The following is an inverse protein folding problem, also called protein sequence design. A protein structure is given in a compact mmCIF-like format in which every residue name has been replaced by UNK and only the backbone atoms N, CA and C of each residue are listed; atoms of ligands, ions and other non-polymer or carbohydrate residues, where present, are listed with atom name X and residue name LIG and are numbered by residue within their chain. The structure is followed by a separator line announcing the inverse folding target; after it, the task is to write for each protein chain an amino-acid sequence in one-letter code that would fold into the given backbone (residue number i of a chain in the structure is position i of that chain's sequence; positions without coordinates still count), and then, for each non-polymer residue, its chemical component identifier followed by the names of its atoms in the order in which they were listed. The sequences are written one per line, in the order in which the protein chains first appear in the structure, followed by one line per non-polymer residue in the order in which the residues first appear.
data_IF_096682924477
#
_entry.id   IF_096682924477
#
_cell.length_a   1.000
_cell.length_b   1.000
_cell.length_c   1.000
_cell.angle_alpha   90.00
_cell.angle_beta   90.00
_cell.angle_gamma   90.00
#
_symmetry.space_group_name_H-M   'P 1'
#
loop_
_entity.id
_entity.type
_entity.pdbx_description
1 polymer ?
#
# COMPACT_ATOMS: atom_id res chain seq x y z
N UNK A 1 11.31 -10.08 3.66
CA UNK A 1 11.47 -8.90 3.74
C UNK A 1 11.39 -8.42 5.31
N UNK A 2 11.86 -7.60 6.00
CA UNK A 2 11.45 -7.35 7.27
C UNK A 2 10.25 -5.84 6.90
N UNK A 3 8.74 -6.30 7.76
CA UNK A 3 8.19 -5.76 7.34
C UNK A 3 8.13 -4.03 8.22
N UNK A 4 9.16 -4.10 8.72
CA UNK A 4 9.62 -2.71 9.30
C UNK A 4 10.91 -1.53 8.59
N UNK A 5 11.14 -2.77 7.33
CA UNK A 5 11.72 -1.99 6.53
C UNK A 5 11.45 -2.00 4.71
N UNK A 6 10.31 -2.17 4.82
CA UNK A 6 9.44 -2.32 3.68
C UNK A 6 9.52 -0.46 3.06
N UNK A 7 9.72 0.07 3.35
CA UNK A 7 9.82 1.61 2.58
C UNK A 7 11.39 2.08 2.05
N UNK A 8 12.42 1.19 2.75
CA UNK A 8 13.43 1.13 1.69
C UNK A 8 13.25 0.05 0.82
N UNK A 9 12.66 -0.96 0.91
CA UNK A 9 12.53 -1.91 -0.30
C UNK A 9 11.90 -1.19 -1.44
N UNK A 10 10.93 -0.21 -1.20
CA UNK A 10 10.45 0.88 -1.87
C UNK A 10 11.31 2.07 -2.86
N UNK A 11 11.76 2.48 -1.74
CA UNK A 11 12.92 3.26 -2.54
C UNK A 11 13.86 2.67 -3.47
N UNK A 12 14.51 1.59 -3.02
CA UNK A 12 15.15 0.43 -4.27
C UNK A 12 14.47 0.28 -5.71
N UNK A 13 13.22 0.16 -5.49
CA UNK A 13 11.75 -0.32 -6.17
C UNK A 13 12.18 0.90 -7.07
N UNK A 14 11.64 2.43 -6.99
CA UNK A 14 12.02 3.93 -7.11
C UNK A 14 13.00 4.10 -8.03
N UNK A 15 14.21 3.80 -7.38
CA UNK A 15 15.37 3.68 -7.97
C UNK A 15 15.60 2.95 -9.50
N UNK A 16 15.63 2.24 -9.01
CA UNK A 16 15.18 1.05 -10.59
C UNK A 16 14.15 1.39 -11.18
N UNK A 17 13.75 2.26 -10.83
CA UNK A 17 12.46 2.91 -12.14
C UNK A 17 12.58 4.45 -12.25
N UNK A 18 14.04 4.43 -12.32
CA UNK A 18 14.82 5.77 -12.19
C UNK A 18 13.24 7.32 -11.82
N UNK A 19 12.20 6.48 -10.92
CA UNK A 19 11.31 7.94 -10.11
C UNK A 19 12.17 8.19 -9.21
N UNK A 20 12.37 10.23 -9.35
CA UNK A 20 13.40 10.97 -8.28
C UNK A 20 12.39 10.97 -7.17
N UNK A 21 12.94 10.75 -6.14
CA UNK A 21 12.39 10.64 -4.80
C UNK A 21 12.97 11.45 -3.30
N UNK A 22 12.50 12.06 -2.47
CA UNK A 22 13.25 12.71 -1.61
C UNK A 22 12.50 11.88 -0.22
N UNK A 23 13.53 11.76 0.77
CA UNK A 23 13.61 10.68 1.84
C UNK A 23 13.49 11.40 2.73
N UNK A 24 12.57 11.11 3.95
CA UNK A 24 11.75 12.47 4.73
C UNK A 24 11.57 11.71 6.20
N UNK A 25 10.99 12.11 6.74
CA UNK A 25 10.49 11.87 8.36
C UNK A 25 8.86 12.86 8.42
N UNK A 26 7.99 12.13 9.27
CA UNK A 26 6.61 12.75 9.48
C UNK A 26 6.42 11.89 10.93
N UNK A 27 6.31 12.41 11.89
CA UNK A 27 5.85 11.91 13.23
C UNK A 27 7.10 10.85 13.86
N UNK A 28 8.12 10.60 13.26
CA UNK A 28 9.37 9.85 13.85
C UNK A 28 9.17 8.41 12.65
N UNK A 29 7.97 8.47 11.91
CA UNK A 29 7.95 8.10 10.86
C UNK A 29 8.93 7.55 9.84
N UNK A 30 9.40 6.84 8.92
CA UNK A 30 10.25 7.23 7.65
C UNK A 30 8.83 7.20 6.35
N UNK A 31 9.73 8.15 5.79
CA UNK A 31 8.74 8.73 4.51
C UNK A 31 9.56 8.98 3.26
N UNK A 32 8.67 8.73 2.19
CA UNK A 32 9.25 9.07 0.92
C UNK A 32 8.32 9.91 -0.09
N UNK A 33 8.73 11.04 -0.72
CA UNK A 33 7.83 12.01 -1.66
C UNK A 33 8.59 11.90 -2.92
N UNK A 34 7.97 12.51 -3.83
CA UNK A 34 8.20 12.91 -5.02
C UNK A 34 7.01 13.55 -6.04
N UNK A 35 7.72 13.82 -7.09
CA UNK A 35 6.75 13.95 -8.53
C UNK A 35 6.97 12.95 -9.60
N UNK A 36 5.78 12.43 -9.80
CA UNK A 36 5.60 11.90 -10.92
C UNK A 36 4.15 11.59 -11.22
N UNK A 37 4.41 11.46 -13.10
CA UNK A 37 2.81 11.46 -13.56
C UNK A 37 2.82 9.68 -14.19
N UNK A 38 3.70 9.24 -14.18
CA UNK A 38 3.74 7.76 -14.53
C UNK A 38 3.10 7.22 -13.40
N UNK A 39 1.75 7.15 -13.04
CA UNK A 39 1.30 6.16 -12.07
C UNK A 39 1.29 4.41 -12.47
N UNK A 40 1.57 4.58 -13.62
CA UNK A 40 2.01 3.06 -13.99
C UNK A 40 2.99 2.39 -13.08
N UNK A 41 4.08 3.01 -12.93
CA UNK A 41 4.97 2.68 -13.11
C UNK A 41 5.39 2.79 -11.14
N UNK A 42 4.29 3.74 -10.92
CA UNK A 42 4.42 3.87 -9.41
C UNK A 42 3.63 2.64 -8.49
N UNK A 43 2.65 1.90 -9.09
CA UNK A 43 1.73 0.86 -9.10
C UNK A 43 2.71 -0.78 -9.36
N UNK A 44 3.41 -0.99 -10.39
CA UNK A 44 4.41 -1.85 -10.29
C UNK A 44 5.35 -1.49 -9.20
N UNK A 45 5.85 -0.70 -9.11
CA UNK A 45 6.82 -0.58 -8.41
C UNK A 45 6.27 -0.77 -6.82
N UNK A 46 5.05 -0.59 -6.06
CA UNK A 46 4.35 -1.08 -4.98
C UNK A 46 4.19 -2.28 -4.64
N UNK A 47 3.70 -2.99 -6.32
CA UNK A 47 3.16 -4.35 -6.56
C UNK A 47 5.02 -5.11 -6.50
N UNK A 48 5.58 -5.19 -7.08
CA UNK A 48 6.93 -5.46 -6.65
C UNK A 48 7.24 -5.81 -5.08
N UNK A 49 7.20 -4.82 -4.75
CA UNK A 49 7.37 -4.40 -2.77
C UNK A 49 5.92 -5.46 -2.14
N UNK A 50 5.33 -5.21 -2.91
CA UNK A 50 3.83 -5.96 -2.29
C UNK A 50 3.59 -7.70 -2.42
N UNK A 51 5.05 -7.88 -3.57
CA UNK A 51 4.74 -9.20 -3.48
C UNK A 51 5.76 -10.12 -3.09
N UNK A 52 6.68 -9.14 -2.58
CA UNK A 52 7.94 -9.93 -1.70
C UNK A 52 7.55 -11.19 -0.76
N UNK A 53 7.94 -11.48 -0.47
CA UNK A 53 8.13 -12.40 0.92
C UNK A 53 9.02 -11.74 1.67
N UNK A 54 7.47 -11.77 3.17
CA UNK A 54 7.78 -10.59 4.62
C UNK A 54 8.75 -12.25 5.68
N UNK A 55 9.75 -11.17 6.52
CA UNK A 55 9.99 -12.19 7.73
C UNK A 55 8.68 -12.13 8.39
N UNK A 56 8.89 -13.70 9.10
CA UNK A 56 7.51 -13.84 9.59
C UNK A 56 8.10 -14.19 11.42
N UNK A 57 9.30 -14.16 11.85
CA UNK A 57 9.55 -13.46 13.16
C UNK A 57 10.57 -12.43 13.14
N UNK A 58 9.94 -11.63 13.99
CA UNK A 58 11.16 -10.42 13.84
C UNK A 58 11.37 -10.26 15.73
N UNK A 59 12.12 -9.96 15.57
CA UNK A 59 12.74 -8.94 17.26
C UNK A 59 12.35 -7.24 17.14
N UNK A 60 12.00 -6.87 18.14
CA UNK A 60 11.37 -5.57 18.41
C UNK A 60 11.37 -5.56 19.04
N UNK A 61 12.25 -4.77 19.82
CA UNK A 61 12.63 -4.31 21.17
C UNK A 61 13.16 -5.18 22.09
N UNK A 62 13.42 -6.24 21.65
CA UNK A 62 13.66 -7.25 22.11
C UNK A 62 12.65 -8.37 22.92
N UNK A 63 11.91 -8.37 22.05
CA UNK A 63 10.60 -8.99 22.06
C UNK A 63 10.23 -9.73 20.90
N UNK A 64 10.20 -10.80 20.26
CA UNK A 64 9.54 -11.81 19.39
C UNK A 64 8.20 -11.71 19.21
N UNK A 65 8.14 -10.80 18.06
CA UNK A 65 7.23 -10.69 17.33
C UNK A 65 7.01 -11.59 15.94
N UNK A 66 5.70 -12.42 15.69
CA UNK A 66 5.18 -13.45 14.56
C UNK A 66 4.27 -12.67 13.80
N UNK A 67 4.43 -13.06 12.52
CA UNK A 67 3.70 -12.49 11.46
C UNK A 67 2.65 -14.10 11.32
N UNK A 68 1.82 -14.07 11.57
CA UNK A 68 0.45 -14.91 11.64
C UNK A 68 0.64 -15.87 10.08
N UNK A 69 0.02 -17.26 10.27
CA UNK A 69 0.14 -18.11 9.07
C UNK A 69 -0.66 -17.99 8.26
N UNK A 70 -1.58 -17.11 8.97
CA UNK A 70 -2.63 -17.05 8.09
C UNK A 70 -2.60 -15.41 6.68
N UNK A 71 -3.34 -16.10 5.80
CA UNK A 71 -3.42 -14.44 5.06
C UNK A 71 -3.52 -12.99 5.19
N UNK A 72 -4.71 -13.51 6.37
CA UNK A 72 -5.10 -11.78 6.66
C UNK A 72 -4.09 -11.18 7.75
N UNK A 73 -2.94 -11.62 8.08
CA UNK A 73 -1.84 -11.18 8.61
C UNK A 73 -0.83 -9.86 7.55
N UNK A 74 -1.65 -9.99 6.20
CA UNK A 74 -0.53 -9.63 5.21
C UNK A 74 -1.39 -8.89 4.20
N UNK A 75 -2.21 -8.22 4.17
CA UNK A 75 -3.11 -7.09 3.24
C UNK A 75 -2.78 -6.48 2.64
N UNK A 76 -3.78 -6.56 1.40
CA UNK A 76 -3.12 -5.44 0.75
C UNK A 76 -4.61 -4.41 0.78
N UNK A 77 -4.81 -2.96 0.18
CA UNK A 77 -5.80 -2.23 0.28
C UNK A 77 -5.65 -1.23 -1.00
N UNK A 78 -6.41 -1.18 -1.94
CA UNK A 78 -6.57 0.36 -2.42
C UNK A 78 -7.53 1.10 -2.41
N UNK A 79 -7.38 2.39 -1.95
CA UNK A 79 -8.93 2.97 -1.84
C UNK A 79 -8.72 4.11 -2.86
N UNK A 80 -9.74 4.85 -2.97
CA UNK A 80 -9.70 6.59 -3.93
C UNK A 80 -10.31 7.28 -3.00
N UNK A 81 -10.51 8.36 -2.95
CA UNK A 81 -11.10 9.93 -2.40
C UNK A 81 -10.87 10.99 -2.33
N UNK A 82 -11.46 12.19 -1.98
CA UNK A 82 -11.23 13.65 -2.41
C UNK A 82 -10.67 13.76 -0.83
N UNK A 83 -9.44 14.97 -0.72
CA UNK A 83 -8.43 15.29 0.14
C UNK A 83 -8.21 16.48 0.60
N UNK A 84 -8.09 17.07 1.07
CA UNK A 84 -7.70 18.50 1.27
C UNK A 84 -6.55 18.50 1.82
N UNK A 85 -5.89 19.50 1.06
CA UNK A 85 -4.35 19.56 0.58
C UNK A 85 -4.09 20.14 2.09
N UNK A 86 -3.40 19.74 3.34
CA UNK A 86 -3.00 20.85 4.31
C UNK A 86 -2.06 21.87 3.87
N UNK A 87 -2.24 23.01 4.75
CA UNK A 87 -1.92 24.00 4.10
C UNK A 87 -1.93 25.08 3.22
N UNK A 88 -3.10 24.98 2.30
CA UNK A 88 -3.70 25.36 0.97
C UNK A 88 -4.91 25.81 0.86
N UNK A 89 -5.38 26.07 2.08
CA UNK A 89 -6.45 26.54 2.23
C UNK A 89 -8.13 25.56 1.96
N UNK A 90 -8.83 25.63 1.08
CA UNK A 90 -9.78 24.85 0.38
C UNK A 90 -9.66 24.20 -0.59
N UNK A 91 -8.44 23.69 -0.68
CA UNK A 91 -7.61 23.06 -2.04
C UNK A 91 -8.15 21.58 -2.05
N UNK A 92 -8.66 21.12 -3.23
CA UNK A 92 -9.06 19.72 -2.74
C UNK A 92 -8.27 18.95 -3.70
N UNK A 93 -8.05 18.04 -3.55
CA UNK A 93 -7.31 16.76 -4.92
C UNK A 93 -7.91 15.41 -4.60
N UNK A 94 -8.01 14.83 -5.65
CA UNK A 94 -8.36 13.39 -5.71
C UNK A 94 -6.94 12.93 -5.42
N UNK A 95 -6.75 11.46 -4.72
CA UNK A 95 -6.05 10.53 -3.78
C UNK A 95 -6.61 9.32 -4.38
N UNK A 96 -5.19 8.82 -4.97
CA UNK A 96 -5.40 7.28 -4.94
C UNK A 96 -4.82 6.63 -4.17
N UNK A 97 -5.10 5.76 -3.11
CA UNK A 97 -4.05 5.14 -1.94
C UNK A 97 -4.03 3.43 -1.86
N UNK A 98 -2.94 3.15 -1.78
CA UNK A 98 -2.48 1.96 -1.42
C UNK A 98 -1.68 1.63 -0.36
N UNK A 99 -2.29 0.33 0.27
CA UNK A 99 -2.05 -0.10 1.29
C UNK A 99 -0.78 -0.95 1.95
N UNK A 100 -0.19 -1.61 2.42
CA UNK A 100 0.27 -3.13 2.46
C UNK A 100 0.12 -3.44 4.01
N UNK A 101 -0.64 -4.21 5.18
CA UNK A 101 -1.03 -4.07 6.25
C UNK A 101 -0.70 -5.53 7.25
N UNK A 102 0.51 -5.02 8.14
CA UNK A 102 1.34 -6.98 8.92
C UNK A 102 0.13 -6.62 10.11
N UNK A 103 -0.25 -7.79 10.19
CA UNK A 103 -0.68 -7.73 11.71
C UNK A 103 0.11 -8.87 12.53
N UNK A 104 0.63 -8.49 13.62
CA UNK A 104 1.67 -9.52 14.57
C UNK A 104 0.78 -9.86 15.44
N UNK A 105 1.49 -10.73 16.47
CA UNK A 105 1.29 -11.83 17.28
C UNK A 105 2.34 -12.17 18.05
N UNK A 106 2.22 -12.41 19.23
CA UNK A 106 3.75 -12.81 20.47
C UNK A 106 3.38 -14.06 19.82
N UNK A 107 4.68 -15.33 20.74
CA UNK A 107 4.62 -16.88 20.30
C UNK A 107 3.23 -17.38 20.99
N UNK A 108 2.65 -16.76 22.00
CA UNK A 108 1.54 -17.42 22.61
C UNK A 108 0.36 -17.01 21.81
N UNK A 109 -0.22 -16.40 20.36
CA UNK A 109 -1.14 -16.44 19.69
C UNK A 109 -1.45 -14.73 20.36
N UNK A 110 -1.08 -13.80 21.03
CA UNK A 110 -1.68 -13.19 21.10
C UNK A 110 -1.53 -11.49 20.51
N UNK A 111 -2.64 -11.09 20.24
CA UNK A 111 -2.39 -9.88 19.20
C UNK A 111 -1.48 -8.41 20.03
N UNK A 112 0.27 -8.40 19.16
CA UNK A 112 0.73 -6.94 19.25
C UNK A 112 0.45 -5.80 18.90
N UNK A 113 -0.31 -5.87 17.51
CA UNK A 113 -0.36 -4.70 16.65
C UNK A 113 -0.41 -4.45 15.27
N UNK A 114 -0.44 -3.59 14.40
CA UNK A 114 -0.23 -3.30 13.15
C UNK A 114 0.83 -2.94 12.87
N UNK A 115 1.59 -3.54 11.68
CA UNK A 115 2.50 -2.11 11.03
C UNK A 115 1.44 -1.80 9.45
N UNK A 116 2.02 -0.84 8.71
CA UNK A 116 1.70 -0.55 7.39
C UNK A 116 2.72 0.19 6.53
N UNK A 117 3.09 -0.26 5.28
CA UNK A 117 3.42 0.66 4.49
C UNK A 117 2.04 1.04 3.70
N UNK A 118 2.49 2.45 3.45
CA UNK A 118 1.14 2.96 2.13
C UNK A 118 1.84 3.89 1.03
N UNK A 119 1.29 4.18 0.03
CA UNK A 119 1.24 4.76 -0.63
C UNK A 119 0.24 5.51 -1.36
N UNK A 120 0.63 7.25 -1.68
CA UNK A 120 -0.89 8.01 -1.73
C UNK A 120 -0.14 8.91 -3.24
N UNK A 121 -1.07 8.58 -4.45
CA UNK A 121 -0.76 9.24 -5.29
C UNK A 121 -2.11 10.64 -5.68
N UNK A 122 -1.56 12.19 -5.14
CA UNK A 122 -1.91 12.77 -4.87
C UNK A 122 -2.45 13.45 -6.60
N UNK A 123 -3.29 13.81 -7.15
CA UNK A 123 -3.27 14.48 -8.59
C UNK A 123 -3.68 15.89 -8.64
N UNK A 124 -3.69 16.62 -9.40
CA UNK A 124 -3.49 18.12 -9.77
C UNK A 124 -4.74 19.01 -9.34
N UNK A 125 -6.16 17.99 -9.04
CA UNK A 125 -7.39 18.42 -8.54
C UNK A 125 -8.17 17.36 -8.56
N UNK A 126 -9.66 17.49 -8.32
CA UNK A 126 -10.37 16.64 -8.58
C UNK A 126 -11.27 16.80 -9.97
N UNK A 127 -11.48 14.60 -10.24
CA UNK A 127 -11.76 14.60 -11.50
C UNK A 127 -13.50 15.30 -11.61
N UNK A 128 -13.76 16.02 -12.86
CA UNK A 128 -14.78 16.20 -13.31
C UNK A 128 -16.26 15.72 -13.20
N UNK A 129 -17.36 15.57 -12.74
CA UNK A 129 -18.48 15.22 -12.33
C UNK A 129 -18.50 14.58 -10.62
N UNK A 130 -18.91 13.32 -11.21
CA UNK A 130 -18.90 11.90 -9.80
C UNK A 130 -17.86 11.45 -9.87
N UNK A 131 -17.28 11.94 -8.35
CA UNK A 131 -16.07 11.62 -8.14
C UNK A 131 -16.15 9.79 -7.80
N UNK A 132 -15.04 9.52 -8.47
CA UNK A 132 -14.79 7.23 -8.31
C UNK A 132 -14.21 7.33 -7.01
N UNK A 133 -14.96 6.55 -6.02
CA UNK A 133 -14.47 5.97 -4.95
C UNK A 133 -14.46 4.76 -4.67
N UNK A 134 -13.28 4.14 -4.80
CA UNK A 134 -13.19 2.39 -4.87
C UNK A 134 -12.50 2.12 -3.40
N UNK A 135 -12.91 0.59 -3.13
CA UNK A 135 -11.84 0.24 -2.05
C UNK A 135 -11.98 -1.06 -2.27
N UNK A 136 -10.56 -1.74 -2.22
CA UNK A 136 -10.44 -3.28 -2.73
C UNK A 136 -9.08 -3.62 -1.41
N UNK A 137 -9.59 -5.31 -1.51
CA UNK A 137 -9.08 -5.77 -0.14
C UNK A 137 -8.18 -7.13 -1.27
N UNK A 138 -7.07 -7.34 -0.71
CA UNK A 138 -6.10 -8.31 -1.69
C UNK A 138 -5.18 -8.57 -0.08
N UNK A 139 -4.40 -10.09 -1.03
CA UNK A 139 -3.03 -10.75 -0.27
C UNK A 139 -1.93 -10.12 -0.77
N UNK A 140 -1.11 -9.82 0.14
CA UNK A 140 0.43 -9.62 0.18
C UNK A 140 1.21 -10.76 0.10
N UNK A 141 2.19 -10.84 -0.60
CA UNK A 141 3.42 -12.06 -0.66
C UNK A 141 3.06 -13.33 -1.57
N UNK A 142 3.27 -14.05 -2.15
CA UNK A 142 3.09 -15.60 -2.98
C UNK A 142 1.91 -16.26 -2.44
N UNK A 143 1.14 -16.38 -3.32
CA UNK A 143 0.05 -17.95 -2.80
C UNK A 143 1.01 -18.88 -1.95
N UNK A 144 0.12 -19.19 -1.00
CA UNK A 144 1.08 -20.52 -0.10
C UNK A 144 -0.17 -21.84 -0.89
N UNK A 145 0.48 -22.63 -0.82
CA UNK A 145 -0.08 -24.21 -1.28
C UNK A 145 -1.09 -24.75 -0.41
N UNK A 146 -0.48 -24.43 1.00
CA UNK A 146 -1.11 -25.13 2.26
C UNK A 146 -2.12 -24.17 3.66
N UNK A 147 -2.22 -23.33 2.82
CA UNK A 147 -3.16 -22.34 3.61
C UNK A 147 -4.71 -22.05 2.88
N UNK A 148 -5.71 -22.10 2.90
CA UNK A 148 -7.25 -22.13 2.50
C UNK A 148 -7.41 -20.63 2.45
N UNK A 149 -7.93 -19.82 1.17
CA UNK A 149 -8.14 -18.48 1.53
C UNK A 149 -9.80 -18.74 1.35
N UNK A 150 -10.40 -19.42 2.03
CA UNK A 150 -11.65 -19.91 2.04
C UNK A 150 -12.42 -19.21 3.31
N UNK A 151 -11.52 -19.14 4.43
CA UNK A 151 -12.54 -17.93 5.84
C UNK A 151 -12.82 -16.94 4.87
N UNK A 152 -12.19 -16.05 4.11
CA UNK A 152 -12.30 -14.80 3.30
C UNK A 152 -12.67 -14.95 1.70
N UNK A 153 -13.66 -16.08 1.17
CA UNK A 153 -13.77 -16.10 -0.20
C UNK A 153 -13.91 -14.72 -1.07
N UNK A 154 -14.75 -14.24 -0.46
CA UNK A 154 -14.71 -12.65 -0.95
C UNK A 154 -13.44 -11.74 -1.51
N UNK A 155 -12.53 -11.65 -0.90
CA UNK A 155 -10.96 -11.71 -1.43
C UNK A 155 -10.31 -12.24 -2.52
N UNK A 156 -10.71 -13.50 -2.07
CA UNK A 156 -9.78 -14.25 -3.25
C UNK A 156 -10.66 -14.65 -4.36
N UNK A 157 -11.39 -14.78 -4.22
CA UNK A 157 -13.06 -14.54 -5.33
C UNK A 157 -12.84 -13.27 -6.42
N UNK A 158 -12.23 -12.34 -5.62
CA UNK A 158 -12.39 -10.76 -6.43
C UNK A 158 -10.86 -10.25 -6.88
N UNK A 159 -9.88 -10.75 -5.75
CA UNK A 159 -8.63 -9.69 -5.99
C UNK A 159 -7.52 -10.80 -5.58
N UNK A 160 -7.39 -11.76 -4.76
CA UNK A 160 -6.76 -12.70 -4.43
C UNK A 160 -5.31 -12.23 -4.14
N UNK A 161 -3.74 -12.41 -4.64
CA UNK A 161 -2.79 -11.75 -4.54
C UNK A 161 -2.82 -10.78 -5.52
N UNK A 162 -1.31 -10.16 -5.07
CA UNK A 162 -0.75 -8.93 -6.05
C UNK A 162 -1.06 -8.98 -7.41
N UNK A 163 -1.38 -9.67 -8.07
CA UNK A 163 -1.58 -10.06 -10.02
C UNK A 163 -2.78 -9.84 -10.01
N UNK A 164 -3.53 -10.70 -9.54
CA UNK A 164 -4.90 -9.82 -9.69
C UNK A 164 -5.79 -8.87 -9.01
N UNK A 165 -5.26 -8.89 -7.59
CA UNK A 165 -5.24 -7.63 -7.11
C UNK A 165 -5.15 -6.14 -8.33
N UNK A 166 -3.66 -6.39 -8.75
CA UNK A 166 -3.13 -4.98 -9.52
C UNK A 166 -4.21 -5.09 -10.33
N UNK A 167 -4.45 -6.13 -11.52
CA UNK A 167 -5.59 -6.22 -12.75
C UNK A 167 -7.10 -5.65 -12.35
N UNK A 168 -7.51 -6.11 -10.74
CA UNK A 168 -8.05 -5.24 -10.43
C UNK A 168 -8.94 -3.49 -10.27
N UNK A 169 -7.59 -3.45 -9.47
CA UNK A 169 -7.00 -2.16 -9.29
C UNK A 169 -7.32 -1.02 -10.36
N UNK A 170 -6.36 -1.41 -11.75
CA UNK A 170 -6.70 -0.88 -13.33
C UNK A 170 -7.79 -1.11 -13.63
N UNK A 171 -8.51 -2.15 -13.27
CA UNK A 171 -10.17 -1.93 -14.23
C UNK A 171 -10.95 -0.92 -13.46
N UNK A 172 -10.47 -0.34 -12.32
CA UNK A 172 -11.45 0.38 -11.49
C UNK A 172 -11.27 1.96 -12.37
N UNK A 173 -12.53 2.46 -11.92
CA UNK A 173 -12.78 4.00 -12.15
C UNK A 173 -12.37 5.13 -11.42
N UNK A 174 -11.72 4.73 -10.06
CA UNK A 174 -10.45 5.26 -9.81
C UNK A 174 -9.18 5.51 -9.88
N UNK A 175 -8.62 4.41 -11.06
CA UNK A 175 -7.51 4.03 -11.75
C UNK A 175 -7.77 4.90 -12.75
N UNK A 176 -8.73 4.91 -13.54
CA UNK A 176 -8.90 5.11 -14.80
C UNK A 176 -9.04 6.41 -15.05
N UNK A 177 -9.36 7.25 -13.62
CA UNK A 177 -9.53 8.68 -13.51
C UNK A 177 -8.60 9.62 -13.36
N UNK A 178 -6.93 8.93 -12.95
CA UNK A 178 -5.26 9.45 -13.30
C UNK A 178 -5.45 9.82 -15.13
N UNK A 179 -5.91 9.41 -15.72
CA UNK A 179 -5.60 9.57 -16.59
C UNK A 179 -6.79 10.95 -17.53
N UNK A 180 -7.33 11.50 -16.68
CA UNK A 180 -8.09 12.86 -17.04
C UNK A 180 -7.22 13.85 -16.26
N UNK A 181 -6.82 12.94 -14.82
CA UNK A 181 -6.33 14.26 -13.77
C UNK A 181 -5.27 13.39 -13.30
N UNK A 182 -3.81 14.17 -13.86
CA UNK A 182 -2.87 13.19 -13.74
C UNK A 182 -2.03 13.60 -12.53
N UNK A 183 -1.70 12.46 -11.55
CA UNK A 183 -0.65 12.46 -10.71
C UNK A 183 0.18 13.98 -10.68
N UNK A 184 0.20 14.50 -9.87
CA UNK A 184 1.26 15.62 -9.72
C UNK A 184 2.28 15.15 -8.43
N UNK A 185 1.86 14.29 -7.55
CA UNK A 185 2.78 14.14 -6.47
C UNK A 185 2.33 12.95 -5.75
N UNK A 186 3.36 12.30 -5.58
CA UNK A 186 3.33 10.60 -4.44
C UNK A 186 4.06 11.13 -3.59
N UNK A 187 3.15 10.40 -2.02
CA UNK A 187 3.73 10.56 -0.88
C UNK A 187 3.97 8.85 -0.28
N UNK A 188 4.50 8.21 0.18
CA UNK A 188 4.83 7.08 1.00
C UNK A 188 5.16 7.16 2.55
N UNK A 189 4.80 6.57 3.24
CA UNK A 189 4.84 6.15 4.47
C UNK A 189 4.75 4.82 5.27
N UNK A 190 5.13 4.30 6.46
CA UNK A 190 5.79 3.18 7.09
C UNK A 190 5.60 3.82 8.44
N UNK A 191 4.54 3.07 9.05
CA UNK A 191 3.58 3.51 10.27
C UNK A 191 3.45 2.64 11.31
N UNK A 192 3.19 2.59 12.20
CA UNK A 192 2.57 1.20 12.76
C UNK A 192 1.01 2.02 13.20
N UNK A 193 0.27 1.41 13.30
CA UNK A 193 -1.63 1.81 13.16
C UNK A 193 -2.25 1.23 15.01
#
# INVERSE_FOLDING_TARGET
MNPFKVIDAFAAELDRAGIPFERGTFEGSATLSGHSADHERLLEAFCAVAGAPVDREIEVEGEPWVLPDHQDADLLLHESGVEAVYGQGDTEVFVVSFRRQFSFEDPDEEYLGMHLFGLDLQTGGVPAGRVPQAQRWGYGGPPRADTSDEEHAEIAAWAGHVEPWAAAVRASNSWKALDAVPVVRFSALQSDI
#
